data_IF_319186395332
#
_entry.id   IF_319186395332
#
_cell.length_a   1.000
_cell.length_b   1.000
_cell.length_c   1.000
_cell.angle_alpha   90.00
_cell.angle_beta   90.00
_cell.angle_gamma   90.00
#
_symmetry.space_group_name_H-M   'P 1'
#
loop_
_entity.id
_entity.type
_entity.pdbx_description
1 polymer ?
#
# COMPACT_ATOMS: atom_id res chain seq x y z
N UNK A 1 -7.44 -10.78 15.11
CA UNK A 1 -8.73 -9.83 14.80
C UNK A 1 -9.12 -9.85 12.88
N UNK A 2 -10.75 -10.24 13.37
CA UNK A 2 -10.94 -10.54 12.20
C UNK A 2 -11.20 -9.62 11.26
N UNK A 3 -11.57 -9.89 9.99
CA UNK A 3 -11.54 -8.77 8.79
C UNK A 3 -13.05 -7.94 8.99
N UNK A 4 -14.08 -8.86 9.57
CA UNK A 4 -15.45 -7.94 9.54
C UNK A 4 -14.85 -6.93 10.87
N UNK A 5 -14.38 -7.08 11.87
CA UNK A 5 -13.58 -6.58 12.73
C UNK A 5 -13.05 -5.04 12.77
N UNK A 6 -11.87 -4.98 11.93
CA UNK A 6 -11.09 -4.69 10.74
C UNK A 6 -12.07 -3.10 10.01
N UNK A 7 -13.13 -4.40 9.42
CA UNK A 7 -13.77 -3.39 8.33
C UNK A 7 -14.83 -2.33 9.52
N UNK A 8 -15.58 -2.82 10.10
CA UNK A 8 -16.11 -1.99 11.21
C UNK A 8 -15.22 -1.17 12.10
N UNK A 9 -13.93 -1.07 12.56
CA UNK A 9 -13.41 -0.09 12.46
C UNK A 9 -13.38 0.92 11.58
N UNK A 10 -12.60 0.61 10.44
CA UNK A 10 -12.27 1.48 9.50
C UNK A 10 -13.81 2.61 9.44
N UNK A 11 -15.13 1.74 9.50
CA UNK A 11 -16.34 2.40 9.03
C UNK A 11 -16.57 2.94 9.79
N UNK A 12 -16.23 3.16 11.59
CA UNK A 12 -16.69 3.97 12.40
C UNK A 12 -15.70 4.99 12.49
N UNK A 13 -14.35 5.04 12.04
CA UNK A 13 -13.63 6.24 11.00
C UNK A 13 -14.18 6.98 10.33
N UNK A 14 -14.38 6.73 9.59
CA UNK A 14 -15.13 6.92 8.15
C UNK A 14 -16.25 7.99 8.53
N UNK A 15 -17.48 7.38 9.24
CA UNK A 15 -18.64 8.01 10.16
C UNK A 15 -18.25 9.33 10.99
N UNK A 16 -16.95 9.12 12.38
CA UNK A 16 -16.56 10.44 12.77
C UNK A 16 -16.09 11.04 11.87
N UNK A 17 -15.25 11.17 10.92
CA UNK A 17 -15.06 11.88 9.92
C UNK A 17 -15.94 12.54 8.98
N UNK A 18 -17.18 12.42 9.29
CA UNK A 18 -18.39 12.11 8.37
C UNK A 18 -18.22 12.24 7.36
N UNK A 19 -17.78 11.27 6.79
CA UNK A 19 -17.44 11.41 5.13
C UNK A 19 -18.69 10.59 4.43
N UNK A 20 -18.75 12.19 3.20
CA UNK A 20 -20.09 11.43 2.54
C UNK A 20 -19.68 11.00 1.09
N UNK A 21 -19.37 9.54 0.55
CA UNK A 21 -19.14 9.06 -0.53
C UNK A 21 -20.13 9.66 -1.17
N UNK A 22 -20.34 9.92 -2.45
CA UNK A 22 -21.21 10.54 -3.84
C UNK A 22 -22.04 9.41 -4.36
N UNK A 23 -21.11 8.34 -4.89
CA UNK A 23 -21.66 7.01 -5.45
C UNK A 23 -21.95 5.56 -4.75
N UNK A 24 -21.15 5.51 -3.88
CA UNK A 24 -20.98 4.00 -3.00
C UNK A 24 -20.96 4.27 -1.63
N UNK A 25 -21.38 3.09 -1.31
CA UNK A 25 -21.53 3.09 0.29
C UNK A 25 -20.47 3.16 1.10
N UNK A 26 -20.95 3.08 2.18
CA UNK A 26 -19.87 3.55 3.27
C UNK A 26 -18.95 2.45 3.36
N UNK A 27 -20.12 1.36 3.48
CA UNK A 27 -19.33 -0.11 3.79
C UNK A 27 -18.82 -0.81 2.74
N UNK A 28 -18.76 -0.58 1.52
CA UNK A 28 -18.04 -0.88 0.45
C UNK A 28 -17.17 -0.25 0.34
N UNK A 29 -16.45 0.94 0.56
CA UNK A 29 -15.35 2.03 0.98
C UNK A 29 -14.57 1.08 1.95
N UNK A 30 -15.58 1.05 2.83
CA UNK A 30 -14.66 0.67 3.98
C UNK A 30 -13.87 -0.54 3.64
N UNK A 31 -14.47 -1.66 3.32
CA UNK A 31 -13.81 -2.51 2.86
C UNK A 31 -12.74 -2.76 1.72
N UNK A 32 -13.14 -1.93 0.78
CA UNK A 32 -12.06 -1.47 -0.43
C UNK A 32 -10.72 -0.93 0.13
N UNK A 33 -11.12 0.03 1.12
CA UNK A 33 -9.64 0.56 1.81
C UNK A 33 -8.83 0.05 2.54
N UNK A 34 -9.82 -1.23 3.61
CA UNK A 34 -9.03 -2.49 3.98
C UNK A 34 -8.57 -3.29 3.14
N UNK A 35 -9.57 -3.57 2.15
CA UNK A 35 -8.32 -4.35 1.03
C UNK A 35 -7.05 -3.93 0.88
N UNK A 36 -7.32 -2.17 0.08
CA UNK A 36 -6.08 -1.70 -0.29
C UNK A 36 -4.81 -1.77 1.12
N UNK A 37 -5.02 -1.59 1.95
CA UNK A 37 -3.94 -1.62 3.43
C UNK A 37 -3.49 -2.91 3.51
N UNK A 38 -3.87 -4.00 3.47
CA UNK A 38 -3.51 -5.26 3.27
C UNK A 38 -2.78 -5.37 2.24
N UNK A 39 -3.07 -5.04 0.84
CA UNK A 39 -2.65 -5.32 0.03
C UNK A 39 -3.35 -6.57 -0.69
N UNK A 40 -4.29 -6.84 -0.94
CA UNK A 40 -5.05 -7.44 -1.36
C UNK A 40 -5.76 -6.91 -3.48
N UNK A 41 -5.83 -7.51 -4.13
CA UNK A 41 -6.07 -7.11 -5.23
C UNK A 41 -7.80 -6.69 -5.21
N UNK A 42 -7.64 -5.50 -5.61
CA UNK A 42 -8.64 -4.83 -5.12
C UNK A 42 -9.85 -4.86 -6.22
N UNK A 43 -9.55 -6.06 -7.50
CA UNK A 43 -10.29 -5.45 -8.83
C UNK A 43 -11.08 -6.12 -8.30
N UNK A 44 -11.90 -7.38 -8.09
CA UNK A 44 -12.99 -8.03 -7.37
C UNK A 44 -14.14 -7.69 -6.44
N UNK A 45 -13.63 -6.20 -6.14
CA UNK A 45 -14.22 -5.26 -4.62
C UNK A 45 -15.54 -4.36 -5.74
N UNK A 46 -15.84 -4.25 -6.62
CA UNK A 46 -17.32 -3.75 -7.63
C UNK A 46 -16.69 -1.94 -6.98
N UNK A 47 -15.59 -1.78 -6.80
CA UNK A 47 -14.91 -0.51 -6.67
C UNK A 47 -13.65 -0.21 -7.70
N UNK A 48 -14.08 0.67 -8.77
CA UNK A 48 -12.52 1.29 -9.13
C UNK A 48 -11.29 1.35 -8.50
N UNK A 49 -10.45 0.98 -9.47
CA UNK A 49 -8.89 1.23 -8.54
C UNK A 49 -8.47 2.60 -9.18
N UNK A 50 -9.29 3.69 -9.64
CA UNK A 50 -9.01 4.65 -9.87
C UNK A 50 -9.77 5.44 -8.76
N UNK A 51 -10.81 4.97 -8.38
CA UNK A 51 -11.54 5.59 -7.09
C UNK A 51 -11.34 5.26 -6.10
N UNK A 52 -10.73 4.08 -5.69
CA UNK A 52 -9.96 3.83 -4.46
C UNK A 52 -8.93 4.47 -4.49
N UNK A 53 -8.29 5.01 -5.54
CA UNK A 53 -7.21 5.67 -5.41
C UNK A 53 -7.75 7.42 -4.98
N UNK A 54 -8.79 7.63 -5.69
CA UNK A 54 -9.06 9.25 -5.17
C UNK A 54 -9.44 9.17 -3.43
N UNK A 55 -9.99 8.04 -3.28
CA UNK A 55 -10.33 8.24 -2.12
C UNK A 55 -9.50 7.87 -0.29
N UNK A 56 -8.27 7.11 -1.01
CA UNK A 56 -7.28 6.72 0.22
C UNK A 56 -6.48 8.12 0.02
N UNK A 57 -6.17 8.64 -1.60
CA UNK A 57 -5.38 9.93 -1.63
C UNK A 57 -6.75 11.02 -1.02
N UNK A 58 -7.68 11.33 -0.35
CA UNK A 58 -7.90 11.95 0.19
C UNK A 58 -8.19 12.15 1.53
N UNK A 59 -8.56 10.80 1.80
CA UNK A 59 -8.25 9.92 3.02
C UNK A 59 -6.67 10.51 4.28
N UNK A 60 -5.52 10.55 2.95
CA UNK A 60 -4.58 10.44 3.99
C UNK A 60 -3.62 8.83 3.57
N UNK A 61 -4.72 8.31 3.78
CA UNK A 61 -4.01 6.95 3.58
C UNK A 61 -3.37 6.31 2.72
N UNK A 62 -2.20 6.42 3.41
CA UNK A 62 -0.51 5.72 2.89
C UNK A 62 -0.35 4.55 2.64
N UNK A 63 -0.56 3.71 2.09
CA UNK A 63 -0.41 1.93 1.87
C UNK A 63 1.19 1.87 2.64
N UNK A 64 1.65 0.98 3.70
CA UNK A 64 2.96 0.91 4.31
C UNK A 64 3.87 0.16 3.60
N UNK A 65 4.65 1.08 2.93
CA UNK A 65 6.03 1.11 2.01
C UNK A 65 6.58 -0.13 2.30
N UNK A 66 7.05 -1.06 1.46
CA UNK A 66 7.28 -2.50 2.14
C UNK A 66 8.68 -1.61 2.38
N UNK A 67 9.13 -2.23 3.53
CA UNK A 67 10.51 -1.14 3.87
C UNK A 67 12.14 -1.74 2.72
N UNK A 68 12.57 -0.55 2.79
CA UNK A 68 13.43 -0.73 1.24
C UNK A 68 14.49 -0.99 2.03
N UNK A 69 15.93 -1.63 1.80
CA UNK A 69 16.80 -2.69 2.31
C UNK A 69 17.89 -0.93 2.10
N UNK A 70 18.38 -0.85 3.35
CA UNK A 70 20.07 0.69 2.85
C UNK A 70 20.35 -0.26 2.05
N UNK A 71 21.63 0.93 1.60
CA UNK A 71 22.96 0.56 0.73
C UNK A 71 23.47 -0.24 1.45
N UNK A 72 24.44 -1.40 1.43
CA UNK A 72 25.53 -1.98 1.62
C UNK A 72 26.15 -1.11 1.96
N UNK A 73 26.61 -0.42 0.89
CA UNK A 73 28.29 0.48 0.45
C UNK A 73 27.97 1.84 1.21
N UNK A 74 27.05 2.34 1.57
CA UNK A 74 27.07 4.08 2.48
C UNK A 74 25.96 3.98 3.32
N UNK A 75 24.96 2.82 3.58
CA UNK A 75 23.93 2.90 4.49
C UNK A 75 22.76 3.62 3.87
N UNK A 76 22.83 4.59 2.94
CA UNK A 76 21.61 5.57 2.32
C UNK A 76 20.01 4.57 2.63
N UNK A 77 19.28 5.15 2.89
CA UNK A 77 18.09 4.81 2.41
C UNK A 77 17.52 4.66 1.63
N UNK A 78 18.46 5.96 0.80
CA UNK A 78 17.70 6.63 -0.32
C UNK A 78 18.18 5.90 -1.84
N UNK A 79 16.88 4.51 -2.09
CA UNK A 79 17.65 3.33 -2.97
C UNK A 79 16.71 3.30 -3.76
N UNK A 80 16.54 3.04 -5.17
CA UNK A 80 15.23 2.39 -5.80
C UNK A 80 15.49 1.07 -6.81
N UNK A 81 14.30 0.64 -7.19
CA UNK A 81 13.88 -0.69 -7.28
C UNK A 81 14.84 -0.81 -8.90
N UNK A 82 15.49 -1.47 -9.36
CA UNK A 82 16.71 -0.58 -10.80
C UNK A 82 16.10 -2.33 -11.90
N UNK A 83 15.01 -3.06 -11.75
CA UNK A 83 14.46 -4.23 -12.01
C UNK A 83 14.86 -5.26 -10.88
N UNK A 84 14.03 -6.36 -11.59
CA UNK A 84 14.01 -8.04 -10.94
C UNK A 84 14.07 -9.46 -11.77
N UNK A 85 14.70 -10.02 -11.20
CA UNK A 85 14.75 -11.63 -11.56
C UNK A 85 13.77 -12.13 -10.63
N UNK A 86 13.61 -13.61 -11.25
CA UNK A 86 12.54 -14.24 -11.13
C UNK A 86 12.83 -14.39 -9.07
N UNK A 87 13.68 -14.33 -8.26
CA UNK A 87 13.61 -14.31 -7.02
C UNK A 87 14.60 -12.95 -6.18
N UNK A 88 15.47 -12.43 -7.00
CA UNK A 88 16.05 -11.53 -6.57
C UNK A 88 15.66 -10.11 -7.60
N UNK A 89 15.69 -8.89 -6.21
CA UNK A 89 15.35 -7.59 -6.81
C UNK A 89 16.53 -7.01 -6.99
N UNK A 90 17.03 -6.36 -7.85
CA UNK A 90 17.72 -4.93 -8.09
C UNK A 90 17.80 -4.07 -7.44
N UNK A 91 18.49 -3.40 -6.81
CA UNK A 91 18.16 -1.93 -6.45
C UNK A 91 19.59 -0.95 -6.75
N UNK A 92 19.39 0.63 -6.85
CA UNK A 92 20.50 1.17 -7.28
C UNK A 92 20.20 2.12 -6.19
N UNK A 93 21.45 2.64 -5.56
CA UNK A 93 21.73 3.89 -4.60
C UNK A 93 21.48 4.93 -5.06
N UNK A 94 20.73 5.84 -4.71
CA UNK A 94 20.76 7.43 -5.39
C UNK A 94 22.06 8.42 -5.01
N UNK A 95 22.65 7.97 -3.86
CA UNK A 95 23.68 8.72 -3.38
C UNK A 95 24.78 7.86 -3.89
N UNK A 96 25.72 6.55 -3.38
CA UNK A 96 26.36 6.22 -3.82
C UNK A 96 26.66 5.63 -5.47
N UNK A 97 25.34 5.52 -5.74
CA UNK A 97 24.88 5.06 -7.56
C UNK A 97 25.13 3.87 -7.88
N UNK A 98 25.60 3.39 -6.52
CA UNK A 98 26.32 1.21 -6.41
C UNK A 98 24.56 0.33 -6.61
N UNK A 99 25.25 -0.64 -7.16
CA UNK A 99 23.59 -1.31 -7.33
C UNK A 99 23.78 -2.35 -6.52
N UNK A 100 22.65 -3.33 -5.97
CA UNK A 100 22.91 -4.34 -5.21
C UNK A 100 21.67 -5.56 -5.26
N UNK A 101 21.39 -6.41 -4.92
CA UNK A 101 20.68 -7.10 -5.43
C UNK A 101 19.88 -7.76 -3.59
N UNK A 102 18.65 -7.82 -3.05
CA UNK A 102 18.28 -8.45 -1.96
C UNK A 102 17.10 -9.66 -2.75
N UNK A 103 17.54 -10.93 -2.13
CA UNK A 103 16.33 -11.82 -1.83
C UNK A 103 15.32 -11.55 -1.88
N UNK A 104 13.97 -11.50 -2.75
CA UNK A 104 12.39 -11.43 -2.37
C UNK A 104 12.17 -12.77 -0.99
N UNK A 105 11.68 -11.51 -0.23
CA UNK A 105 11.10 -12.18 1.18
C UNK A 105 9.46 -12.91 0.40
N UNK A 106 9.36 -13.97 0.29
CA UNK A 106 8.06 -14.27 0.10
C UNK A 106 7.43 -14.33 1.78
N UNK A 107 6.47 -13.42 2.02
CA UNK A 107 5.81 -13.33 3.25
C UNK A 107 4.08 -13.88 2.38
#
# INVERSE_FOLDING_TARGET
MDLATLTQLILLVLRNLNFKPRKHKLEDLALAILAYLLGVQVTKLGIPPSTLYYYTRKLGVRRKKESRPRCPSCNSDSVVKNGSSREKTKYKCRVCKRTFTQLKTTG
#
